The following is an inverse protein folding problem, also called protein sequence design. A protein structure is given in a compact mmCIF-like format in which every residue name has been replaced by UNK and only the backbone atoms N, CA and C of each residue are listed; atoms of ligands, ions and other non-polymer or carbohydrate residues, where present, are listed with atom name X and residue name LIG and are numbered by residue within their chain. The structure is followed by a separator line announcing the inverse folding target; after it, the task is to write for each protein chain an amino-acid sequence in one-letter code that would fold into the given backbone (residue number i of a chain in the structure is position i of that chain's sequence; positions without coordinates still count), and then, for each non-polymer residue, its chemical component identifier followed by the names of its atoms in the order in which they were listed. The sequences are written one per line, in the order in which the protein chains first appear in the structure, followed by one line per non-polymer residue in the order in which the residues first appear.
data_IF_515105020745
#
_entry.id   IF_515105020745
#
_cell.length_a   1.000
_cell.length_b   1.000
_cell.length_c   1.000
_cell.angle_alpha   90.00
_cell.angle_beta   90.00
_cell.angle_gamma   90.00
#
_symmetry.space_group_name_H-M   'P 1'
#
loop_
_entity.id
_entity.type
_entity.pdbx_description
1 polymer ?
#
# COMPACT_ATOMS: atom_id res chain seq x y z
N UNK A 1 11.40 9.83 3.82
CA UNK A 1 10.20 8.67 3.54
C UNK A 1 11.34 7.86 4.12
N UNK A 2 10.56 6.88 5.43
CA UNK A 2 11.29 5.80 5.90
C UNK A 2 10.62 4.94 4.90
N UNK A 3 11.34 3.78 4.19
CA UNK A 3 10.87 2.92 3.31
C UNK A 3 10.03 1.33 3.90
N UNK A 4 8.81 2.16 3.47
CA UNK A 4 7.91 1.48 4.85
C UNK A 4 7.01 0.27 3.33
N UNK A 5 7.75 -0.29 2.39
CA UNK A 5 7.06 -0.99 1.79
C UNK A 5 7.69 -2.16 0.96
N UNK A 6 9.11 -2.54 1.11
CA UNK A 6 9.63 -3.87 0.76
C UNK A 6 9.73 -3.32 -0.86
N UNK A 7 9.53 -1.90 -1.42
CA UNK A 7 9.20 -1.50 -2.71
C UNK A 7 10.84 -1.50 -3.33
N UNK A 8 12.22 -1.24 -2.43
CA UNK A 8 13.13 -1.34 -2.27
C UNK A 8 13.41 -2.80 -3.62
N UNK A 9 12.58 -3.87 -3.08
CA UNK A 9 12.65 -5.02 -3.96
C UNK A 9 11.75 -5.23 -5.82
N UNK A 10 11.02 -4.14 -5.68
CA UNK A 10 10.04 -3.93 -6.88
C UNK A 10 10.87 -3.27 -7.56
N UNK A 11 10.62 -3.25 -9.11
CA UNK A 11 11.14 -2.94 -10.45
C UNK A 11 10.80 -1.59 -10.33
N UNK A 12 11.98 -0.38 -10.23
CA UNK A 12 11.91 1.06 -10.50
C UNK A 12 10.67 1.59 -12.00
N UNK A 13 9.92 0.39 -12.84
CA UNK A 13 8.82 1.20 -13.69
C UNK A 13 7.52 0.35 -12.97
N UNK A 14 6.21 1.32 -12.98
CA UNK A 14 4.81 0.83 -12.93
C UNK A 14 4.37 -0.02 -13.83
N UNK A 15 4.95 -0.29 -15.08
CA UNK A 15 4.72 -1.29 -15.76
C UNK A 15 4.89 -2.76 -15.38
N UNK A 16 6.33 -2.75 -15.20
CA UNK A 16 7.05 -3.56 -14.43
C UNK A 16 6.61 -4.03 -13.22
N UNK A 17 6.11 -3.41 -12.65
CA UNK A 17 5.17 -3.95 -11.08
C UNK A 17 4.14 -4.51 -11.43
N UNK A 18 3.42 -3.69 -12.47
CA UNK A 18 1.48 -4.45 -13.16
C UNK A 18 2.12 -5.50 -13.25
N UNK A 19 2.92 -5.56 -14.79
CA UNK A 19 3.48 -7.17 -15.36
C UNK A 19 3.54 -8.06 -13.93
N UNK A 20 4.48 -7.67 -13.22
CA UNK A 20 4.61 -8.42 -11.73
C UNK A 20 3.59 -8.95 -11.07
N UNK A 21 2.94 -7.88 -10.64
CA UNK A 21 1.76 -8.02 -10.17
C UNK A 21 0.65 -9.09 -10.77
N UNK A 22 0.60 -8.45 -12.05
CA UNK A 22 -0.32 -9.54 -13.03
C UNK A 22 0.16 -11.11 -12.94
N UNK A 23 1.28 -11.26 -13.24
CA UNK A 23 2.36 -12.62 -13.45
C UNK A 23 1.91 -13.17 -11.67
N UNK A 24 2.14 -12.85 -10.33
CA UNK A 24 1.62 -13.10 -9.40
C UNK A 24 0.03 -13.53 -8.92
N UNK A 25 -0.96 -12.67 -9.61
CA UNK A 25 -1.68 -12.41 -9.36
C UNK A 25 -2.65 -13.73 -8.20
N UNK A 26 -2.62 -14.74 -8.53
CA UNK A 26 -2.89 -15.75 -7.79
C UNK A 26 -2.36 -15.96 -6.51
N UNK A 27 -0.96 -15.32 -6.62
CA UNK A 27 0.01 -15.82 -5.01
C UNK A 27 -1.09 -14.98 -3.73
N UNK A 28 -0.60 -15.51 -2.54
CA UNK A 28 -1.10 -14.96 -1.35
C UNK A 28 -0.50 -14.60 -0.89
N UNK A 29 0.73 -13.82 -1.33
CA UNK A 29 1.78 -13.70 -0.31
C UNK A 29 1.60 -12.24 0.06
N UNK A 30 1.95 -12.38 1.10
CA UNK A 30 1.66 -10.83 2.55
C UNK A 30 2.48 -9.31 1.35
N UNK A 31 3.75 -9.84 0.94
CA UNK A 31 3.93 -8.81 -0.46
C UNK A 31 3.43 -8.33 -1.46
N UNK A 32 2.68 -9.67 -2.10
CA UNK A 32 2.34 -9.27 -3.16
C UNK A 32 0.22 -8.70 -2.93
N UNK A 33 -0.14 -9.14 -1.60
CA UNK A 33 -1.22 -8.20 -1.29
C UNK A 33 -1.01 -6.75 -1.04
N UNK A 34 0.25 -6.17 -0.07
CA UNK A 34 0.12 -5.29 0.42
C UNK A 34 0.36 -4.18 -0.94
N UNK A 35 1.44 -5.03 -2.07
CA UNK A 35 1.30 -4.04 -3.71
C UNK A 35 0.42 -3.66 -4.23
N UNK A 36 -0.63 -5.53 -4.09
CA UNK A 36 -1.99 -4.43 -4.60
C UNK A 36 -2.68 -3.56 -3.86
N UNK A 37 -2.48 -3.57 -2.41
CA UNK A 37 -3.41 -2.65 -2.09
C UNK A 37 -2.77 -1.10 -1.87
N UNK A 38 -1.15 -1.26 -2.20
CA UNK A 38 -0.49 0.10 -2.70
C UNK A 38 -1.09 0.66 -3.93
N UNK A 39 -0.82 -0.23 -4.96
CA UNK A 39 -1.47 0.40 -6.23
C UNK A 39 -2.50 0.74 -6.31
N UNK A 40 -3.87 0.10 -5.43
CA UNK A 40 -5.71 0.24 -5.41
C UNK A 40 -5.36 1.65 -4.90
N UNK A 41 -4.93 2.41 -3.40
CA UNK A 41 -5.15 3.32 -2.83
C UNK A 41 -4.18 4.36 -3.76
N UNK A 42 -3.29 4.11 -4.38
CA UNK A 42 -2.72 5.35 -4.81
C UNK A 42 -3.40 5.95 -5.94
N UNK A 43 -3.95 4.79 -6.70
CA UNK A 43 -4.84 5.50 -7.95
C UNK A 43 -5.83 5.59 -7.88
N UNK A 44 -6.79 5.10 -6.64
CA UNK A 44 -7.84 5.87 -5.69
C UNK A 44 -7.60 7.51 -5.74
N UNK A 45 -6.64 7.50 -5.09
CA UNK A 45 -6.54 8.91 -4.49
C UNK A 45 -5.96 10.07 -5.18
N UNK A 46 -5.30 9.52 -5.91
CA UNK A 46 -4.79 10.43 -7.41
C UNK A 46 -6.06 11.03 -8.26
N UNK A 47 -6.87 10.09 -7.99
CA UNK A 47 -8.31 10.04 -9.19
C UNK A 47 -8.90 11.49 -8.15
N UNK A 48 -8.99 10.85 -6.75
CA UNK A 48 -9.99 11.49 -5.67
C UNK A 48 -9.24 13.24 -6.40
N UNK A 49 -7.83 13.41 -5.85
CA UNK A 49 -7.40 14.66 -5.86
C UNK A 49 -7.41 14.93 -7.35
N UNK A 50 -7.23 13.68 -8.53
CA UNK A 50 -7.84 15.37 -9.88
C UNK A 50 -9.15 16.00 -9.87
N UNK A 51 -10.29 14.87 -8.95
CA UNK A 51 -11.78 15.22 -9.19
C UNK A 51 -12.05 16.28 -8.13
N UNK A 52 -11.22 16.97 -6.76
CA UNK A 52 -11.13 17.54 -6.24
C UNK A 52 -10.40 18.81 -6.74
N UNK A 53 -9.78 18.89 -7.29
CA UNK A 53 -9.23 19.68 -8.01
C UNK A 53 -9.96 20.54 -9.13
N UNK A 54 -11.05 19.43 -10.01
CA UNK A 54 -12.09 20.33 -10.75
C UNK A 54 -13.59 20.62 -10.47
N UNK A 55 -13.72 19.99 -8.91
CA UNK A 55 -15.55 20.22 -8.24
C UNK A 55 -14.91 21.14 -7.42
N UNK A 56 -13.68 21.16 -6.54
CA UNK A 56 -13.90 21.69 -5.06
C UNK A 56 -12.73 22.49 -5.13
N UNK A 57 -12.47 23.01 -5.45
CA UNK A 57 -11.36 24.12 -5.41
C UNK A 57 -9.91 23.95 -4.45
N UNK A 58 -10.16 22.79 -3.84
CA UNK A 58 -9.04 22.52 -2.95
C UNK A 58 -8.11 21.88 -3.45
N UNK A 59 -7.14 21.73 -2.59
CA UNK A 59 -5.79 21.18 -3.16
C UNK A 59 -5.02 20.89 -1.84
N UNK A 60 -4.71 19.61 -1.84
CA UNK A 60 -4.37 18.96 -0.69
C UNK A 60 -2.56 18.68 -1.58
N UNK A 61 -1.97 18.82 -0.06
CA UNK A 61 -0.61 18.60 -0.30
C UNK A 61 0.29 17.10 -1.07
N UNK A 62 0.77 16.94 -1.79
CA UNK A 62 1.48 15.37 -1.44
C UNK A 62 1.25 15.23 -0.23
N UNK A 63 2.31 15.52 0.50
CA UNK A 63 2.08 15.32 1.55
C UNK A 63 1.03 14.17 2.74
N UNK A 64 -0.22 15.23 2.46
CA UNK A 64 -1.09 14.93 2.91
C UNK A 64 -1.66 13.93 2.30
N UNK A 65 -1.63 14.10 0.74
CA UNK A 65 -2.60 12.70 -0.29
C UNK A 65 -1.98 11.17 -0.11
N UNK A 66 -0.13 11.36 0.50
CA UNK A 66 1.15 9.85 0.78
C UNK A 66 0.04 9.52 2.16
N UNK A 67 -0.07 10.15 3.22
CA UNK A 67 -0.21 10.35 4.93
C UNK A 67 -2.30 9.58 4.15
N UNK A 68 -3.11 10.26 3.72
CA UNK A 68 -4.37 9.03 3.45
C UNK A 68 -3.84 7.92 2.69
N UNK A 69 -3.16 7.79 1.38
CA UNK A 69 -2.94 6.55 1.41
C UNK A 69 -2.37 5.61 2.05
N UNK A 70 -1.72 6.47 2.94
CA UNK A 70 -0.80 5.36 3.68
C UNK A 70 -1.51 4.82 5.31
N UNK A 71 -2.37 5.19 5.26
CA UNK A 71 -3.32 5.41 6.43
C UNK A 71 -4.16 4.88 5.88
N UNK A 72 -5.07 4.77 4.93
CA UNK A 72 -5.85 3.50 3.90
C UNK A 72 -5.25 2.20 4.21
N UNK A 73 -4.28 1.97 3.64
CA UNK A 73 -3.48 0.58 3.82
C UNK A 73 -3.27 0.09 5.06
N UNK A 74 -2.70 1.13 5.95
CA UNK A 74 -3.01 0.63 7.29
C UNK A 74 -3.80 0.28 7.46
N UNK A 75 -5.23 1.07 7.83
CA UNK A 75 -6.15 -0.02 7.81
C UNK A 75 -6.71 -0.66 7.53
N UNK A 76 -6.74 -1.43 6.26
CA UNK A 76 -7.05 -2.22 5.66
C UNK A 76 -6.06 -3.49 6.54
N UNK A 77 -4.32 -3.37 5.65
CA UNK A 77 -3.85 -4.03 6.76
C UNK A 77 -4.62 -4.62 8.46
N UNK A 78 -4.74 -3.80 9.44
CA UNK A 78 -5.40 -3.86 10.38
C UNK A 78 -6.27 -5.03 10.78
N UNK A 79 -6.79 -5.12 9.34
CA UNK A 79 -8.46 -6.06 8.99
C UNK A 79 -8.00 -7.45 8.51
N UNK A 80 -6.61 -7.59 8.29
CA UNK A 80 -6.15 -8.71 7.88
C UNK A 80 -5.27 -9.73 8.76
N UNK A 81 -5.60 -11.14 8.52
CA UNK A 81 -4.56 -11.94 9.49
C UNK A 81 -3.66 -12.16 9.08
N UNK A 82 -2.14 -11.48 9.46
CA UNK A 82 -1.21 -11.66 8.97
C UNK A 82 -0.84 -13.60 10.16
N UNK A 83 -0.08 -14.56 8.74
CA UNK A 83 0.37 -15.28 9.42
C UNK A 83 1.93 -14.99 10.54
N UNK A 84 2.15 -15.58 11.54
CA UNK A 84 3.58 -15.43 12.49
C UNK A 84 4.79 -15.73 11.89
N UNK A 85 5.05 -15.40 10.69
CA UNK A 85 6.17 -15.45 9.73
C UNK A 85 7.15 -14.77 9.89
N UNK A 86 8.12 -15.10 9.50
CA UNK A 86 9.52 -13.53 9.53
C UNK A 86 8.92 -12.26 8.62
N UNK A 87 8.27 -13.14 7.40
CA UNK A 87 7.73 -11.72 6.68
C UNK A 87 6.45 -11.44 7.13
N UNK A 88 5.78 -12.06 7.61
CA UNK A 88 4.37 -11.36 8.37
C UNK A 88 4.97 -10.32 9.56
N UNK A 89 5.89 -10.52 10.35
CA UNK A 89 6.33 -9.69 11.57
C UNK A 89 7.07 -8.46 10.63
N UNK A 90 8.03 -8.88 9.57
CA UNK A 90 8.71 -7.43 8.81
C UNK A 90 8.12 -6.99 7.97
N UNK A 91 6.88 -6.98 7.77
CA UNK A 91 5.82 -6.42 6.99
C UNK A 91 4.99 -5.46 8.40
N UNK A 92 4.77 -6.20 8.81
CA UNK A 92 4.11 -5.65 10.11
C UNK A 92 4.88 -4.77 11.21
N UNK A 93 5.61 -4.45 11.19
CA UNK A 93 6.93 -3.81 12.16
C UNK A 93 6.83 -2.57 11.02
N UNK A 94 7.09 -2.58 9.59
CA UNK A 94 6.98 -2.23 8.28
C UNK A 94 6.39 -0.75 8.44
N UNK A 95 4.81 -1.29 8.44
CA UNK A 95 3.35 -0.63 8.98
C UNK A 95 3.29 -0.33 10.38
N UNK A 96 3.88 -0.52 10.54
CA UNK A 96 3.27 -0.11 12.43
C UNK A 96 2.42 -0.67 13.16
N UNK A 97 1.74 -1.92 12.35
CA UNK A 97 0.87 -2.78 13.18
C UNK A 97 1.01 -3.20 14.65
N UNK A 98 -0.02 -3.05 15.25
CA UNK A 98 0.05 -3.87 16.41
C UNK A 98 0.14 -5.44 16.64
N UNK A 99 0.64 -5.93 17.85
CA UNK A 99 0.83 -7.39 17.85
C UNK A 99 -1.12 -8.50 17.48
N UNK A 100 -1.88 -7.56 17.84
CA UNK A 100 -3.09 -8.09 17.83
C UNK A 100 -3.10 -8.72 16.15
N UNK A 101 -2.39 -7.87 15.45
CA UNK A 101 -2.87 -8.82 13.63
C UNK A 101 -2.42 -9.97 13.23
N UNK A 102 -1.29 -10.33 13.94
CA UNK A 102 -1.34 -11.72 14.22
C UNK A 102 -1.84 -12.80 15.06
N UNK A 103 -1.88 -14.22 14.12
CA UNK A 103 -2.32 -15.60 14.81
C UNK A 103 -1.23 -16.47 14.14
#
# INVERSE_FOLDING_TARGET
MKTRAGLDQLPHDIYAMADHLGANASRKSSHIVIAKLVIAASTYFLWQERNWRLFKKTKRTIKQVTDYITSAIRLKLLTCRFKRSKDGVHHARLWELPYTTFR
#
